data_IF_541193466649
#
_entry.id   IF_541193466649
#
_cell.length_a   1.000
_cell.length_b   1.000
_cell.length_c   1.000
_cell.angle_alpha   90.00
_cell.angle_beta   90.00
_cell.angle_gamma   90.00
#
_symmetry.space_group_name_H-M   'P 1'
#
loop_
_entity.id
_entity.type
_entity.pdbx_description
1 polymer ?
#
# COMPACT_ATOMS: atom_id res chain seq x y z
N UNK A 1 16.91 19.50 -10.12
CA UNK A 1 15.41 20.28 -9.82
C UNK A 1 15.52 20.55 -8.72
N UNK A 2 15.49 21.55 -8.01
CA UNK A 2 15.50 21.89 -6.67
C UNK A 2 14.32 21.25 -5.70
N UNK A 3 14.48 20.34 -4.74
CA UNK A 3 13.80 19.18 -4.21
C UNK A 3 14.50 19.72 -2.71
N UNK A 4 13.07 19.38 -1.58
CA UNK A 4 13.48 19.77 -0.71
C UNK A 4 13.86 18.64 0.27
N UNK A 5 13.64 17.74 0.28
CA UNK A 5 13.46 16.23 1.15
C UNK A 5 14.18 15.31 0.19
N UNK A 6 15.00 14.48 0.25
CA UNK A 6 14.96 13.18 -0.42
C UNK A 6 15.40 12.08 0.24
N UNK A 7 14.32 11.22 -0.44
CA UNK A 7 13.40 9.97 0.64
C UNK A 7 14.78 8.70 -0.07
N UNK A 8 15.77 8.55 1.20
CA UNK A 8 16.25 7.27 0.76
C UNK A 8 15.99 6.24 1.79
N UNK A 9 15.45 4.96 0.82
CA UNK A 9 14.75 3.96 1.48
C UNK A 9 15.28 2.43 -0.10
N UNK A 10 14.79 1.25 0.63
CA UNK A 10 15.32 0.18 -0.22
C UNK A 10 14.23 0.62 -1.54
N UNK A 11 14.42 -0.51 -2.64
CA UNK A 11 13.15 -0.76 -3.73
C UNK A 11 12.32 -1.22 -3.77
N UNK A 12 12.59 -2.31 -2.52
CA UNK A 12 11.76 -3.24 -2.24
C UNK A 12 10.56 -2.19 -0.90
N UNK A 13 10.62 -1.29 -0.99
CA UNK A 13 10.02 -0.67 0.76
C UNK A 13 8.98 0.48 -0.24
N UNK A 14 9.07 0.20 -1.59
CA UNK A 14 8.82 1.52 -2.47
C UNK A 14 7.48 1.79 -2.63
N UNK A 15 6.07 1.36 -1.45
CA UNK A 15 4.77 1.78 -1.22
C UNK A 15 4.94 2.85 -0.22
N UNK A 16 5.91 2.17 0.86
CA UNK A 16 6.24 2.91 2.03
C UNK A 16 6.71 4.46 1.69
N UNK A 17 7.81 3.97 0.47
CA UNK A 17 8.32 5.52 0.19
C UNK A 17 6.96 6.27 -0.49
N UNK A 18 6.43 6.22 -1.29
CA UNK A 18 5.50 6.89 -2.01
C UNK A 18 4.83 7.10 -1.28
N UNK A 19 4.20 7.04 -0.47
CA UNK A 19 2.91 7.42 0.90
C UNK A 19 4.11 8.48 1.79
N UNK A 20 4.89 8.33 1.75
CA UNK A 20 5.92 9.41 2.58
C UNK A 20 6.17 10.43 1.88
N UNK A 21 6.16 10.28 0.68
CA UNK A 21 6.37 11.44 -0.26
C UNK A 21 5.06 12.40 -0.39
N UNK A 22 4.32 11.39 -0.24
CA UNK A 22 2.36 11.92 -1.14
C UNK A 22 2.70 12.91 0.55
N UNK A 23 2.77 12.63 1.84
CA UNK A 23 2.41 12.65 2.68
C UNK A 23 3.42 14.05 2.73
N UNK A 24 4.34 14.30 2.48
CA UNK A 24 5.27 15.46 2.68
C UNK A 24 4.73 16.34 1.24
N UNK A 25 4.71 16.16 0.36
CA UNK A 25 4.47 16.99 -0.87
C UNK A 25 3.16 17.69 -0.51
N UNK A 26 2.11 16.65 0.18
CA UNK A 26 0.43 17.21 0.70
C UNK A 26 0.71 18.41 1.49
N UNK A 27 1.99 18.65 2.42
CA UNK A 27 2.28 19.73 2.82
C UNK A 27 3.39 20.94 2.74
N UNK A 28 3.48 20.54 0.88
CA UNK A 28 4.23 21.94 0.85
C UNK A 28 5.82 21.54 0.64
N UNK A 29 6.11 20.03 0.97
CA UNK A 29 7.56 20.03 1.26
C UNK A 29 8.03 19.52 -0.19
N UNK A 30 8.86 19.97 -1.28
CA UNK A 30 8.78 19.07 -2.57
C UNK A 30 10.01 17.96 -2.24
N UNK A 31 9.94 16.75 -2.81
CA UNK A 31 10.44 15.31 -2.47
C UNK A 31 11.27 14.98 -3.61
N UNK A 32 12.32 14.35 -3.88
CA UNK A 32 13.33 13.94 -3.92
C UNK A 32 12.83 11.90 -3.63
N UNK A 33 11.97 10.89 -4.70
CA UNK A 33 12.65 9.83 -4.53
C UNK A 33 13.17 8.91 -6.45
N UNK A 34 13.72 7.94 -5.69
CA UNK A 34 14.56 7.35 -7.39
C UNK A 34 13.60 7.16 -8.22
N UNK A 35 12.59 6.06 -7.39
CA UNK A 35 11.32 5.95 -7.98
C UNK A 35 10.99 6.40 -9.63
N UNK A 36 10.62 7.76 -9.19
CA UNK A 36 10.03 8.84 -9.84
C UNK A 36 10.93 9.78 -10.88
N UNK A 37 12.12 9.89 -10.28
CA UNK A 37 12.64 11.80 -10.51
C UNK A 37 14.10 10.94 -11.19
N UNK A 38 14.00 9.29 -11.23
CA UNK A 38 15.34 9.13 -12.44
C UNK A 38 14.88 8.43 -13.41
N UNK A 39 15.35 8.66 -14.83
CA UNK A 39 14.90 8.50 -16.14
C UNK A 39 15.09 7.02 -16.46
N UNK A 40 14.17 6.17 -16.99
CA UNK A 40 13.99 4.76 -17.18
C UNK A 40 14.96 4.58 -18.19
N UNK A 41 16.18 3.92 -18.19
CA UNK A 41 16.82 3.63 -18.75
C UNK A 41 18.52 4.65 -18.36
N UNK A 42 18.18 5.54 -17.44
CA UNK A 42 19.40 5.94 -17.08
C UNK A 42 20.20 5.58 -15.92
N UNK A 43 21.49 6.28 -16.17
CA UNK A 43 22.42 5.36 -15.10
C UNK A 43 22.36 6.64 -13.59
N UNK A 44 21.66 5.86 -12.87
CA UNK A 44 21.14 6.44 -11.26
C UNK A 44 22.32 7.31 -10.55
N UNK A 45 23.32 6.97 -10.65
CA UNK A 45 24.64 7.12 -9.89
C UNK A 45 24.48 9.13 -9.89
N UNK A 46 24.42 9.71 -11.03
CA UNK A 46 24.28 11.09 -11.73
C UNK A 46 23.25 11.90 -10.69
N UNK A 47 22.05 11.14 -11.05
CA UNK A 47 21.09 11.83 -10.75
C UNK A 47 20.74 11.76 -8.81
N UNK A 48 21.58 10.71 -8.35
CA UNK A 48 21.70 10.55 -7.28
C UNK A 48 22.35 12.01 -6.54
N UNK A 49 23.68 12.01 -7.00
CA UNK A 49 24.61 12.89 -6.76
C UNK A 49 23.93 14.52 -7.01
N UNK A 50 23.56 14.96 -7.90
CA UNK A 50 23.21 15.90 -8.02
C UNK A 50 21.93 16.51 -7.60
N UNK A 51 20.88 15.58 -6.68
CA UNK A 51 20.07 15.81 -6.18
C UNK A 51 20.35 15.65 -4.54
N UNK A 52 20.85 15.01 -4.51
CA UNK A 52 22.13 15.14 -2.57
C UNK A 52 22.93 16.68 -2.96
N UNK A 53 23.55 17.05 -3.82
CA UNK A 53 23.68 18.61 -3.49
C UNK A 53 22.85 19.16 -3.41
N UNK A 54 21.60 19.32 -4.14
CA UNK A 54 20.32 20.37 -4.26
C UNK A 54 19.22 20.18 -3.07
N UNK A 55 19.26 19.16 -2.38
CA UNK A 55 18.68 18.37 -1.28
C UNK A 55 18.65 20.13 -0.07
N UNK A 56 17.96 19.86 0.70
CA UNK A 56 17.86 20.39 2.31
C UNK A 56 18.13 19.54 3.30
N UNK A 57 17.45 18.11 3.57
CA UNK A 57 17.39 17.36 4.62
C UNK A 57 17.25 16.01 3.50
N UNK A 58 17.90 15.12 4.42
CA UNK A 58 17.45 13.43 3.77
C UNK A 58 16.95 12.90 5.19
N UNK A 59 16.02 11.93 4.65
CA UNK A 59 14.86 11.57 5.34
C UNK A 59 15.35 9.90 5.05
N UNK A 60 15.23 8.81 5.61
CA UNK A 60 16.15 7.20 5.75
C UNK A 60 14.55 6.42 6.08
N UNK A 61 14.34 5.57 5.81
CA UNK A 61 13.56 4.75 5.87
C UNK A 61 14.02 3.55 6.02
N UNK A 62 14.16 3.18 7.72
CA UNK A 62 14.97 2.08 7.92
C UNK A 62 14.39 0.81 8.23
N UNK A 63 14.28 0.22 7.80
CA UNK A 63 13.49 -1.25 7.35
C UNK A 63 14.75 -2.13 7.16
N UNK A 64 14.14 -3.50 7.39
CA UNK A 64 15.42 -4.63 7.57
C UNK A 64 15.71 -4.87 5.72
N UNK A 65 14.61 -4.51 4.66
CA UNK A 65 15.53 -4.15 3.22
C UNK A 65 16.50 -3.69 3.20
N UNK A 66 16.00 -2.02 3.92
CA UNK A 66 17.14 -0.98 4.01
C UNK A 66 18.38 -1.53 4.35
N UNK A 67 18.75 -2.10 5.47
CA UNK A 67 20.09 -2.61 6.27
C UNK A 67 20.57 -3.82 5.54
N UNK A 68 19.88 -4.12 4.42
CA UNK A 68 20.50 -4.96 3.41
C UNK A 68 21.25 -4.80 2.62
N UNK A 69 20.90 -3.35 2.35
CA UNK A 69 20.80 -2.76 0.73
C UNK A 69 22.59 -1.61 0.52
N UNK A 70 23.00 -1.93 0.01
CA UNK A 70 24.47 -1.69 -0.41
C UNK A 70 24.23 -0.03 -1.05
N UNK A 71 23.29 0.32 -1.72
CA UNK A 71 23.11 1.15 -2.79
C UNK A 71 22.89 2.56 -1.79
N UNK A 72 22.21 2.13 -0.66
CA UNK A 72 21.86 3.41 0.39
C UNK A 72 23.01 3.86 1.17
N UNK A 73 24.51 2.47 1.08
CA UNK A 73 25.46 2.86 2.00
C UNK A 73 26.09 4.24 1.50
N UNK A 74 25.88 4.27 0.05
CA UNK A 74 26.84 5.32 -0.93
C UNK A 74 25.97 6.35 -0.87
N UNK A 75 24.64 6.31 -1.06
CA UNK A 75 23.56 7.37 -0.40
C UNK A 75 24.21 8.73 0.40
N UNK A 76 23.69 7.79 1.91
CA UNK A 76 24.79 8.07 3.63
C UNK A 76 25.57 8.85 3.08
N UNK A 77 26.62 7.97 2.70
CA UNK A 77 28.64 8.16 2.65
C UNK A 77 28.27 10.01 2.19
N UNK A 78 27.81 9.88 0.77
CA UNK A 78 28.30 11.21 -0.04
C UNK A 78 26.75 12.24 0.91
N UNK A 79 25.37 12.09 1.21
CA UNK A 79 25.00 13.17 2.07
C UNK A 79 25.62 13.11 3.64
N UNK A 80 26.17 12.51 3.99
CA UNK A 80 26.84 13.22 5.57
C UNK A 80 28.26 13.77 5.16
N UNK A 81 29.02 13.10 4.65
CA UNK A 81 30.44 13.57 4.31
C UNK A 81 30.67 14.73 3.10
N UNK A 82 30.76 14.53 2.14
CA UNK A 82 30.76 15.75 0.99
C UNK A 82 28.97 16.44 1.20
N UNK A 83 28.14 16.43 1.32
CA UNK A 83 27.14 17.40 1.17
C UNK A 83 26.69 18.26 3.19
N UNK A 84 27.39 17.08 3.53
CA UNK A 84 26.69 17.34 4.69
C UNK A 84 25.38 17.81 5.22
N UNK A 85 24.94 17.27 5.05
CA UNK A 85 22.90 17.63 5.28
C UNK A 85 22.39 16.72 6.25
N UNK A 86 21.74 17.45 6.70
CA UNK A 86 21.19 16.20 8.51
C UNK A 86 20.48 15.39 7.78
N UNK A 87 20.34 14.26 8.32
CA UNK A 87 19.38 13.16 8.69
C UNK A 87 19.10 12.79 9.20
N UNK A 88 17.33 12.65 8.86
CA UNK A 88 16.06 12.02 9.62
C UNK A 88 15.87 10.45 9.71
N UNK A 89 16.56 9.45 10.57
CA UNK A 89 16.08 8.17 10.13
C UNK A 89 14.54 7.92 10.88
N UNK A 90 13.75 7.16 9.71
CA UNK A 90 12.91 6.77 10.59
C UNK A 90 12.85 5.15 10.80
N UNK A 91 12.72 4.85 12.28
CA UNK A 91 12.66 3.51 12.54
C UNK A 91 11.76 2.76 12.57
N UNK A 92 11.77 1.79 11.55
CA UNK A 92 10.38 0.91 11.12
C UNK A 92 10.90 -0.71 11.35
N UNK A 93 12.01 -1.03 11.76
CA UNK A 93 13.04 -2.11 11.95
C UNK A 93 13.65 -2.35 13.32
N UNK A 94 13.96 -3.13 14.00
CA UNK A 94 14.40 -3.63 15.11
C UNK A 94 15.89 -4.16 14.75
N UNK A 95 16.05 -4.39 13.56
CA UNK A 95 17.25 -4.81 12.75
C UNK A 95 18.36 -4.50 13.57
N UNK A 96 19.54 -5.04 14.50
CA UNK A 96 20.67 -4.21 14.32
C UNK A 96 21.10 -3.14 12.95
N UNK A 97 21.62 -1.83 13.07
CA UNK A 97 22.42 -1.52 12.13
C UNK A 97 23.44 -2.03 12.06
N UNK A 98 24.23 -1.98 10.76
CA UNK A 98 25.50 -2.92 10.23
C UNK A 98 26.60 -1.68 9.40
N UNK A 99 27.65 -2.11 9.18
CA UNK A 99 28.41 -1.74 8.08
C UNK A 99 28.35 -0.15 8.42
N UNK A 100 28.88 0.72 7.10
CA UNK A 100 28.46 1.84 7.15
C UNK A 100 27.17 2.67 7.38
N UNK A 101 25.95 2.25 7.67
CA UNK A 101 24.81 2.12 8.79
C UNK A 101 24.64 2.75 10.35
N UNK A 102 25.50 1.61 10.43
CA UNK A 102 26.10 1.66 11.74
C UNK A 102 26.93 3.08 11.95
N UNK A 103 27.67 3.09 11.38
CA UNK A 103 29.14 4.21 11.55
C UNK A 103 28.00 5.78 11.30
N UNK A 104 27.00 5.83 11.08
CA UNK A 104 26.63 7.29 10.47
C UNK A 104 25.19 7.80 11.45
N UNK A 105 24.31 6.19 11.51
CA UNK A 105 23.15 6.47 12.30
C UNK A 105 23.21 6.22 13.26
N UNK A 106 24.28 5.07 14.45
CA UNK A 106 24.31 4.85 15.75
C UNK A 106 24.38 6.32 16.64
N UNK A 107 24.91 7.51 16.23
CA UNK A 107 24.86 8.62 17.36
C UNK A 107 24.38 9.72 16.74
N UNK A 108 23.41 9.60 15.99
CA UNK A 108 21.65 10.47 15.44
C UNK A 108 20.23 10.11 16.43
N UNK A 109 20.03 11.05 16.58
CA UNK A 109 18.17 10.77 16.92
C UNK A 109 17.46 10.32 15.80
N UNK A 110 16.45 9.34 16.06
CA UNK A 110 15.60 8.55 15.57
C UNK A 110 14.09 8.66 16.02
N UNK A 111 13.16 9.17 14.71
CA UNK A 111 11.89 8.68 14.77
C UNK A 111 11.80 7.27 15.15
N UNK A 112 11.10 6.64 16.20
CA UNK A 112 10.58 5.47 16.44
C UNK A 112 9.28 5.46 15.61
N UNK A 113 9.40 4.55 14.43
CA UNK A 113 8.26 4.96 13.12
C UNK A 113 7.59 3.74 12.92
N UNK A 114 5.58 4.16 13.64
CA UNK A 114 4.50 2.87 13.56
C UNK A 114 3.75 3.76 13.01
N UNK A 115 3.86 4.95 11.87
CA UNK A 115 3.00 5.72 11.57
C UNK A 115 1.85 6.12 12.00
N UNK A 116 1.91 6.33 13.40
CA UNK A 116 0.60 6.93 13.82
C UNK A 116 0.81 8.41 14.19
N UNK A 117 -0.05 9.38 14.17
CA UNK A 117 -0.21 11.00 13.86
C UNK A 117 1.27 11.53 14.75
N UNK A 118 1.26 11.44 15.71
CA UNK A 118 2.34 12.44 16.38
C UNK A 118 3.85 12.19 16.04
N UNK A 119 4.17 10.56 15.25
CA UNK A 119 5.28 10.36 14.64
C UNK A 119 5.43 11.32 13.41
N UNK A 120 4.08 11.75 12.69
CA UNK A 120 4.23 12.96 11.43
C UNK A 120 4.21 13.71 12.18
N UNK A 121 4.30 14.07 13.27
CA UNK A 121 4.13 15.55 13.55
C UNK A 121 5.46 15.91 13.81
N UNK A 122 6.10 15.18 14.83
CA UNK A 122 7.38 15.41 14.96
C UNK A 122 8.37 14.96 13.32
N UNK A 123 7.89 14.67 12.28
CA UNK A 123 8.80 14.42 11.69
C UNK A 123 8.69 15.89 11.13
N UNK A 124 7.34 16.36 10.50
CA UNK A 124 6.92 17.21 10.12
C UNK A 124 7.77 18.19 10.44
N UNK A 125 7.86 18.60 12.13
CA UNK A 125 8.67 19.87 12.91
C UNK A 125 9.83 19.44 12.44
N UNK A 126 10.54 18.47 12.22
CA UNK A 126 12.02 18.20 12.29
C UNK A 126 12.67 18.86 10.99
N UNK A 127 11.67 18.38 10.04
CA UNK A 127 11.64 19.25 8.36
C UNK A 127 11.57 20.40 8.40
N UNK A 128 10.68 21.06 9.03
CA UNK A 128 10.47 22.22 9.59
C UNK A 128 11.70 23.36 9.86
N UNK A 129 12.21 22.77 10.71
CA UNK A 129 13.77 23.26 11.54
C UNK A 129 14.46 23.00 10.69
N UNK A 130 14.71 22.08 9.76
CA UNK A 130 16.11 22.02 9.24
C UNK A 130 16.28 23.06 7.66
N UNK A 131 14.70 23.21 6.71
CA UNK A 131 14.66 23.65 5.65
C UNK A 131 14.04 25.34 5.99
N UNK A 132 13.72 25.37 7.11
CA UNK A 132 13.41 26.60 7.24
C UNK A 132 11.96 27.52 6.62
N UNK A 133 10.94 26.59 6.54
CA UNK A 133 10.06 26.81 5.74
C UNK A 133 8.71 26.02 6.74
N UNK A 134 7.65 27.17 6.74
CA UNK A 134 6.59 26.23 7.22
C UNK A 134 5.78 25.38 6.47
N UNK A 135 5.13 24.48 7.19
CA UNK A 135 4.35 23.35 6.33
C UNK A 135 2.66 24.18 5.63
N UNK A 136 2.54 23.42 5.28
CA UNK A 136 1.33 23.82 4.25
C UNK A 136 0.08 23.23 4.78
N UNK A 137 -1.06 23.85 4.96
CA UNK A 137 -2.05 23.17 5.62
C UNK A 137 -2.58 22.45 4.90
N UNK A 138 -2.72 20.49 5.50
CA UNK A 138 -3.35 19.94 5.20
C UNK A 138 -4.43 18.88 5.68
N UNK A 139 -5.56 19.21 5.70
CA UNK A 139 -6.32 18.00 6.72
C UNK A 139 -6.54 16.37 5.92
N UNK A 140 -6.45 16.45 4.65
CA UNK A 140 -6.51 15.07 4.12
C UNK A 140 -5.04 14.14 4.26
N UNK A 141 -4.32 13.96 5.39
CA UNK A 141 -3.39 13.20 5.83
C UNK A 141 -3.65 11.87 6.01
N UNK A 142 -3.50 11.55 4.58
CA UNK A 142 -3.34 9.53 4.86
C UNK A 142 -1.74 9.70 5.39
N UNK A 143 -1.90 8.89 6.40
CA UNK A 143 -0.35 8.52 7.08
C UNK A 143 -0.16 7.00 6.46
N UNK A 144 1.33 7.20 6.44
CA UNK A 144 1.97 5.86 5.50
C UNK A 144 1.69 4.56 6.08
N UNK A 145 1.53 4.34 7.31
CA UNK A 145 0.60 2.88 7.33
C UNK A 145 -0.56 3.05 8.28
N UNK A 146 -1.02 3.34 7.14
CA UNK A 146 -2.38 2.65 6.56
C UNK A 146 -2.21 1.84 5.87
N UNK A 147 -1.75 0.33 6.35
CA UNK A 147 -1.49 -1.17 6.20
C UNK A 147 -3.09 -0.92 5.79
N UNK A 148 -3.27 -0.83 4.84
CA UNK A 148 -4.80 -1.72 4.00
C UNK A 148 -5.19 -2.35 5.01
N UNK A 149 -6.10 -1.37 5.90
CA UNK A 149 -7.21 -1.56 6.85
C UNK A 149 -8.21 -3.20 6.56
N UNK A 150 -8.07 -3.23 5.28
CA UNK A 150 -8.47 -4.49 4.71
C UNK A 150 -7.39 -5.69 3.75
N UNK A 151 -7.56 -6.56 4.75
CA UNK A 151 -6.91 -7.96 3.43
C UNK A 151 -8.10 -8.43 2.28
N UNK A 152 -7.73 -8.32 1.00
CA UNK A 152 -8.46 -9.15 -0.18
C UNK A 152 -8.05 -10.67 -0.34
N UNK A 153 -9.12 -11.09 -0.48
CA UNK A 153 -9.46 -12.77 -1.07
C UNK A 153 -10.27 -13.02 -1.76
N UNK A 154 -9.14 -13.85 -2.81
CA UNK A 154 -9.92 -14.24 -4.20
C UNK A 154 -9.56 -15.64 -4.45
N UNK A 155 -10.34 -15.96 -5.30
CA UNK A 155 -10.19 -17.84 -5.55
C UNK A 155 -10.32 -18.27 -4.50
N UNK A 156 -8.99 -19.10 -4.45
CA UNK A 156 -9.26 -20.81 -3.21
C UNK A 156 -8.97 -19.62 -2.03
N UNK A 157 -8.61 -18.36 -1.66
CA UNK A 157 -8.86 -18.26 -0.39
C UNK A 157 -10.04 -18.22 0.51
N UNK A 158 -10.85 -17.87 -0.48
CA UNK A 158 -12.47 -17.37 -0.16
C UNK A 158 -12.77 -19.14 0.69
N UNK A 159 -13.62 -18.70 1.78
CA UNK A 159 -14.44 -20.22 3.17
C UNK A 159 -15.78 -19.69 2.66
N UNK A 160 -16.07 -20.79 3.36
CA UNK A 160 -17.37 -21.21 3.63
C UNK A 160 -18.19 -19.96 4.44
N UNK A 161 -17.01 -19.81 5.73
CA UNK A 161 -17.30 -18.77 6.52
C UNK A 161 -17.60 -17.59 5.82
N UNK A 162 -16.70 -17.10 5.34
CA UNK A 162 -16.63 -15.89 4.58
C UNK A 162 -17.79 -15.32 3.48
N UNK A 163 -18.73 -16.58 3.09
CA UNK A 163 -19.59 -16.56 1.89
C UNK A 163 -20.49 -16.35 3.19
N UNK A 164 -20.92 -16.70 4.48
CA UNK A 164 -21.88 -17.02 5.46
C UNK A 164 -21.61 -15.15 5.92
N UNK A 165 -20.66 -14.55 6.07
CA UNK A 165 -20.44 -13.37 6.46
C UNK A 165 -21.05 -12.10 5.57
N UNK A 166 -20.42 -12.46 4.33
CA UNK A 166 -20.94 -11.88 2.74
C UNK A 166 -22.60 -11.78 2.61
N UNK A 167 -23.52 -12.67 3.14
CA UNK A 167 -24.78 -12.96 3.35
C UNK A 167 -25.44 -12.00 4.26
N UNK A 168 -24.59 -12.26 5.38
CA UNK A 168 -24.82 -11.58 7.01
C UNK A 168 -25.41 -9.90 6.56
N UNK A 169 -24.31 -9.30 5.55
CA UNK A 169 -23.99 -8.18 5.10
C UNK A 169 -25.25 -7.85 4.24
N UNK A 170 -25.67 -8.30 3.30
CA UNK A 170 -27.04 -8.33 2.56
C UNK A 170 -28.06 -8.12 3.44
N UNK A 171 -28.15 -9.02 4.36
CA UNK A 171 -29.11 -8.57 5.19
C UNK A 171 -29.45 -8.07 6.46
N UNK A 172 -28.50 -6.89 5.88
CA UNK A 172 -28.25 -5.16 6.99
C UNK A 172 -29.00 -4.27 5.68
N UNK A 173 -29.04 -4.78 4.68
CA UNK A 173 -28.88 -3.72 3.46
C UNK A 173 -30.10 -4.33 2.43
N UNK A 174 -30.04 -5.57 2.10
CA UNK A 174 -31.01 -5.91 0.94
C UNK A 174 -32.21 -6.02 1.81
N UNK A 175 -33.58 -6.20 0.95
CA UNK A 175 -34.86 -6.79 1.47
C UNK A 175 -34.73 -8.14 1.20
N UNK A 176 -35.54 -9.10 2.04
CA UNK A 176 -35.23 -10.61 1.58
C UNK A 176 -35.41 -11.35 0.39
N UNK A 177 -36.15 -10.09 -0.63
CA UNK A 177 -36.44 -10.91 -1.91
C UNK A 177 -35.26 -10.79 -2.85
N UNK A 178 -33.99 -10.43 -2.14
CA UNK A 178 -32.77 -10.10 -3.32
C UNK A 178 -31.45 -10.32 -2.37
N UNK A 179 -31.95 -11.26 -1.02
CA UNK A 179 -30.62 -11.98 0.10
C UNK A 179 -30.58 -13.40 -0.97
N UNK A 180 -29.37 -13.71 -0.93
CA UNK A 180 -28.73 -14.59 -1.53
C UNK A 180 -28.44 -15.94 -0.51
N UNK A 181 -29.66 -17.25 -0.74
CA UNK A 181 -29.46 -18.20 0.21
C UNK A 181 -27.83 -18.67 0.24
N UNK A 182 -27.72 -18.88 1.42
CA UNK A 182 -26.45 -19.49 2.17
C UNK A 182 -26.04 -20.72 1.47
N UNK A 183 -26.68 -21.51 0.94
CA UNK A 183 -26.19 -23.03 0.39
C UNK A 183 -26.29 -23.00 -1.00
N UNK A 184 -27.30 -22.09 -1.79
CA UNK A 184 -26.86 -21.64 -2.79
C UNK A 184 -25.62 -20.89 -2.98
N UNK A 185 -25.03 -20.24 -2.41
CA UNK A 185 -23.77 -19.30 -2.22
C UNK A 185 -22.70 -19.82 -2.40
N UNK A 186 -22.65 -21.05 -1.33
CA UNK A 186 -21.47 -21.83 -1.55
C UNK A 186 -21.41 -23.40 -2.31
N UNK A 187 -22.44 -23.27 -3.05
CA UNK A 187 -22.91 -24.17 -4.93
C UNK A 187 -22.36 -23.52 -5.18
N UNK A 188 -22.77 -22.18 -5.64
CA UNK A 188 -21.94 -21.06 -6.78
C UNK A 188 -20.79 -20.90 -6.70
N UNK A 189 -19.91 -21.35 -5.03
CA UNK A 189 -18.48 -21.22 -5.24
C UNK A 189 -18.09 -22.30 -5.18
N UNK A 190 -18.57 -23.09 -5.05
CA UNK A 190 -17.76 -24.78 -5.31
C UNK A 190 -17.71 -25.05 -6.86
N UNK A 191 -18.70 -24.93 -7.78
CA UNK A 191 -19.06 -24.40 -9.18
C UNK A 191 -17.50 -23.71 -9.86
N UNK A 192 -17.63 -22.83 -9.55
CA UNK A 192 -16.54 -21.41 -9.61
C UNK A 192 -15.77 -20.84 -8.56
N UNK A 193 -14.79 -21.09 -8.08
CA UNK A 193 -14.14 -20.43 -7.22
C UNK A 193 -13.15 -19.01 -7.12
N UNK A 194 -13.57 -18.39 -8.38
CA UNK A 194 -13.09 -16.82 -8.82
C UNK A 194 -14.97 -16.30 -8.74
N UNK A 195 -15.72 -16.34 -8.32
CA UNK A 195 -16.94 -15.68 -8.35
C UNK A 195 -17.08 -14.50 -7.30
N UNK A 196 -15.95 -14.93 -6.54
CA UNK A 196 -15.89 -13.68 -5.22
C UNK A 196 -14.77 -13.21 -5.09
N UNK A 197 -14.97 -12.13 -4.61
CA UNK A 197 -13.66 -11.25 -3.97
C UNK A 197 -14.12 -10.80 -2.85
N UNK A 198 -13.28 -10.33 -1.53
CA UNK A 198 -13.79 -10.09 0.25
C UNK A 198 -12.89 -9.55 0.37
N UNK A 199 -13.05 -8.60 0.95
CA UNK A 199 -12.53 -7.76 2.01
C UNK A 199 -12.56 -8.01 3.43
N UNK A 200 -11.47 -8.26 3.90
CA UNK A 200 -11.57 -8.92 5.05
C UNK A 200 -10.68 -7.36 6.42
N UNK A 201 -11.46 -7.04 7.59
CA UNK A 201 -10.68 -5.81 7.82
C UNK A 201 -9.67 -6.87 9.23
N UNK A 202 -8.48 -6.25 8.97
CA UNK A 202 -7.16 -6.85 9.45
C UNK A 202 -7.19 -7.02 10.80
N UNK A 203 -7.78 -6.36 11.25
CA UNK A 203 -7.65 -6.09 13.08
C UNK A 203 -9.03 -6.79 13.63
N UNK A 204 -10.34 -7.30 13.03
CA UNK A 204 -11.23 -7.74 13.39
C UNK A 204 -11.19 -8.70 12.98
N UNK A 205 -10.64 -9.34 11.94
CA UNK A 205 -10.91 -10.43 10.95
C UNK A 205 -12.02 -10.48 10.60
N UNK A 206 -13.14 -9.81 10.10
CA UNK A 206 -14.44 -10.23 9.69
C UNK A 206 -14.32 -9.61 8.15
N UNK A 207 -14.87 -10.34 7.28
CA UNK A 207 -15.72 -9.95 6.09
C UNK A 207 -16.59 -8.55 6.14
N UNK A 208 -15.76 -7.50 5.81
CA UNK A 208 -16.98 -6.16 5.58
C UNK A 208 -16.90 -5.48 3.98
N UNK A 209 -16.73 -6.56 3.45
CA UNK A 209 -17.07 -5.99 2.19
C UNK A 209 -17.28 -7.55 1.11
N UNK A 210 -17.69 -6.82 0.09
CA UNK A 210 -17.70 -8.13 -1.15
C UNK A 210 -17.99 -7.82 -2.26
N UNK A 211 -17.21 -8.09 -3.40
CA UNK A 211 -17.93 -8.34 -4.74
C UNK A 211 -18.08 -9.60 -5.12
N UNK A 212 -19.17 -9.89 -5.88
CA UNK A 212 -19.80 -10.82 -6.80
C UNK A 212 -19.43 -10.49 -7.82
N UNK A 213 -18.91 -11.78 -9.32
CA UNK A 213 -18.85 -11.67 -10.78
C UNK A 213 -19.43 -12.77 -11.20
N UNK A 214 -20.33 -13.55 -11.75
CA UNK A 214 -20.59 -14.71 -12.11
C UNK A 214 -20.50 -14.85 -13.32
N UNK A 215 -19.78 -15.39 -14.44
CA UNK A 215 -19.75 -15.71 -15.40
C UNK A 215 -21.36 -16.61 -15.89
N UNK A 216 -22.26 -16.41 -16.62
CA UNK A 216 -23.53 -17.06 -17.14
C UNK A 216 -23.18 -17.51 -18.44
N UNK A 217 -23.69 -18.99 -18.77
CA UNK A 217 -24.00 -19.02 -19.94
C UNK A 217 -24.93 -18.58 -21.15
N UNK A 218 -24.44 -18.48 -22.09
CA UNK A 218 -25.59 -18.04 -23.21
C UNK A 218 -27.25 -18.07 -22.93
N UNK A 219 -28.01 -19.14 -22.14
CA UNK A 219 -29.18 -19.72 -22.22
C UNK A 219 -29.39 -19.07 -21.11
N UNK A 220 -29.03 -18.58 -19.86
CA UNK A 220 -29.79 -17.97 -18.84
C UNK A 220 -29.02 -16.23 -18.76
N UNK A 221 -27.88 -15.71 -20.19
CA UNK A 221 -27.83 -14.49 -20.40
C UNK A 221 -29.45 -13.89 -21.20
N UNK A 222 -30.00 -14.80 -22.24
CA UNK A 222 -31.34 -14.65 -22.99
C UNK A 222 -32.34 -14.32 -21.91
N UNK A 223 -32.45 -15.17 -20.67
CA UNK A 223 -33.50 -15.55 -19.68
C UNK A 223 -33.16 -13.68 -18.57
N UNK A 224 -32.19 -13.58 -18.66
CA UNK A 224 -31.81 -12.25 -17.75
C UNK A 224 -32.06 -10.77 -18.62
N UNK A 225 -31.40 -10.86 -19.97
CA UNK A 225 -32.23 -9.72 -21.08
C UNK A 225 -33.50 -9.80 -21.47
N UNK A 226 -34.45 -10.37 -20.76
CA UNK A 226 -35.78 -10.61 -20.80
C UNK A 226 -36.39 -9.87 -19.75
N UNK A 227 -35.63 -10.04 -18.36
CA UNK A 227 -36.16 -9.16 -17.43
C UNK A 227 -37.19 -10.28 -16.26
N UNK A 228 -36.26 -11.72 -17.02
CA UNK A 228 -37.79 -12.55 -16.60
C UNK A 228 -36.87 -13.33 -14.87
N UNK A 229 -35.86 -13.23 -14.77
CA UNK A 229 -35.31 -14.08 -13.72
C UNK A 229 -34.60 -12.91 -12.48
N UNK A 230 -34.13 -12.61 -11.48
CA UNK A 230 -33.44 -12.33 -9.93
C UNK A 230 -32.43 -13.09 -10.09
N UNK A 231 -31.01 -12.44 -9.44
CA UNK A 231 -29.43 -13.17 -9.61
C UNK A 231 -29.74 -13.75 -8.85
N UNK A 232 -30.57 -13.89 -7.31
CA UNK A 232 -30.29 -14.94 -6.14
C UNK A 232 -31.21 -16.32 -6.57
N UNK A 233 -32.04 -16.44 -7.78
CA UNK A 233 -32.63 -17.89 -8.00
C UNK A 233 -31.57 -18.62 -9.15
N UNK A 234 -30.65 -17.69 -9.11
CA UNK A 234 -29.56 -18.57 -10.00
C UNK A 234 -29.24 -20.10 -9.75
N UNK A 235 -29.29 -21.20 -10.57
CA UNK A 235 -29.00 -22.45 -10.44
C UNK A 235 -27.34 -22.67 -10.87
N UNK A 236 -26.71 -23.13 -9.87
CA UNK A 236 -25.40 -23.46 -10.17
C UNK A 236 -25.09 -24.31 -11.67
N UNK A 237 -25.94 -24.76 -12.17
CA UNK A 237 -25.53 -25.49 -13.62
C UNK A 237 -25.11 -24.18 -14.53
N UNK A 238 -25.94 -23.21 -14.33
CA UNK A 238 -25.86 -22.26 -15.09
C UNK A 238 -24.61 -21.03 -15.18
N UNK A 239 -23.72 -21.63 -14.16
CA UNK A 239 -22.35 -20.84 -13.53
C UNK A 239 -21.48 -21.18 -14.32
N UNK A 240 -20.41 -20.42 -15.00
CA UNK A 240 -19.23 -21.18 -16.03
C UNK A 240 -17.98 -20.92 -15.10
N UNK A 241 -17.35 -21.28 -15.57
CA UNK A 241 -15.69 -21.33 -15.08
C UNK A 241 -14.94 -20.52 -16.42
N UNK A 242 -14.11 -19.38 -16.13
CA UNK A 242 -13.67 -18.64 -16.97
C UNK A 242 -11.72 -18.95 -16.95
N UNK A 243 -10.82 -18.81 -17.68
CA UNK A 243 -9.78 -18.79 -17.60
C UNK A 243 -9.21 -17.73 -17.49
N UNK A 244 -8.29 -17.56 -16.09
CA UNK A 244 -7.77 -16.71 -15.86
C UNK A 244 -6.33 -16.64 -16.24
N UNK A 245 -6.02 -16.31 -17.06
CA UNK A 245 -4.76 -16.21 -18.00
C UNK A 245 -4.24 -14.80 -16.80
N UNK A 246 -2.94 -15.01 -15.95
CA UNK A 246 -2.42 -14.21 -15.41
C UNK A 246 -3.13 -13.36 -14.60
N UNK A 247 -3.52 -14.10 -13.35
CA UNK A 247 -3.46 -13.30 -12.54
C UNK A 247 -1.86 -13.04 -11.71
N UNK A 248 -1.58 -11.65 -11.83
CA UNK A 248 -1.00 -11.31 -11.45
C UNK A 248 -0.51 -11.90 -10.10
N UNK A 249 0.43 -12.53 -9.67
CA UNK A 249 1.22 -13.05 -8.21
C UNK A 249 2.32 -12.18 -8.38
N UNK A 250 1.73 -10.76 -7.63
CA UNK A 250 2.80 -9.62 -7.41
C UNK A 250 3.58 -10.15 -5.92
#
# INVERSE_FOLDING_TARGET
>A
MKKDVFISYSTKDRPLAESLVNFLEGHGFSCFISSRDIPLGATWAPYIIDALEEIKVMVILFTENYNKSVQVDREITVCCDLEKKPVIPLKLSEEPLTGIKKFYLSNINWIDFKGEKEQYDILLKSIIINIGKEAEPNDETKLILDESTYKVHCGKEITPQMIFEAVEIDKLVYNDSYIGNYDNCVKWWKKNKYIYVMLEDIKTKKIIGYINAMPINNTLYEIIKKGEIIDVTINDENIETYDLPDTYNL
#
